data_IF_454562342169
#
_entry.id   IF_454562342169
#
_cell.length_a   1.000
_cell.length_b   1.000
_cell.length_c   1.000
_cell.angle_alpha   90.00
_cell.angle_beta   90.00
_cell.angle_gamma   90.00
#
_symmetry.space_group_name_H-M   'P 1'
#
loop_
_entity.id
_entity.type
_entity.pdbx_description
1 polymer ?
#
# COMPACT_ATOMS: atom_id res chain seq x y z
N UNK A 1 14.66 -8.02 -7.27
CA UNK A 1 13.38 -7.10 -6.82
C UNK A 1 13.73 -5.80 -5.85
N UNK A 2 14.40 -4.96 -6.92
CA UNK A 2 15.19 -3.58 -5.89
C UNK A 2 14.63 -3.11 -5.02
N UNK A 3 15.43 -2.88 -4.00
CA UNK A 3 15.65 -2.47 -2.54
C UNK A 3 15.27 -0.95 -2.61
N UNK A 4 13.99 -0.45 -2.71
CA UNK A 4 13.51 0.58 -2.38
C UNK A 4 14.39 1.75 -2.60
N UNK A 5 14.48 2.72 -3.37
CA UNK A 5 15.07 4.33 -3.24
C UNK A 5 13.87 5.16 -2.74
N UNK A 6 14.52 4.84 -1.14
CA UNK A 6 13.65 5.55 -0.39
C UNK A 6 14.33 6.81 0.00
N UNK A 7 15.10 7.09 -0.04
CA UNK A 7 15.87 8.23 -0.30
C UNK A 7 16.41 9.07 -1.53
N UNK A 8 16.24 10.37 -1.84
CA UNK A 8 16.47 11.16 -2.85
C UNK A 8 18.00 10.80 -3.90
N UNK A 9 18.53 10.22 -3.08
CA UNK A 9 20.07 10.38 -3.81
C UNK A 9 20.97 9.58 -2.78
N UNK A 10 21.54 8.42 -3.07
CA UNK A 10 22.71 7.78 -2.16
C UNK A 10 23.61 8.33 -1.97
N UNK A 11 24.06 9.23 -2.62
CA UNK A 11 25.34 9.78 -2.48
C UNK A 11 25.58 11.42 -2.52
N UNK A 12 24.82 11.61 -1.67
CA UNK A 12 24.75 13.22 -1.49
C UNK A 12 24.75 13.67 -0.55
N UNK A 13 25.22 15.02 0.36
CA UNK A 13 25.34 15.42 1.65
C UNK A 13 23.46 15.53 2.50
N UNK A 14 22.94 15.64 1.47
CA UNK A 14 22.05 16.19 2.08
C UNK A 14 20.37 15.37 1.27
N UNK A 15 20.50 13.56 1.73
CA UNK A 15 19.07 13.29 1.13
C UNK A 15 17.88 13.26 1.41
N UNK A 16 16.83 13.35 1.35
CA UNK A 16 15.10 13.46 1.05
C UNK A 16 15.02 12.49 1.44
N UNK A 17 13.92 12.40 2.48
CA UNK A 17 13.55 10.39 2.82
C UNK A 17 12.18 10.31 2.23
N UNK A 18 11.10 9.23 1.67
CA UNK A 18 10.58 8.81 1.10
C UNK A 18 9.93 7.84 1.95
N UNK A 19 10.84 6.70 1.87
CA UNK A 19 10.31 5.30 2.89
C UNK A 19 8.55 5.52 3.36
N UNK A 20 7.95 4.82 3.33
CA UNK A 20 6.36 4.79 3.47
C UNK A 20 7.03 3.07 4.59
N UNK A 21 7.64 2.97 5.18
CA UNK A 21 8.22 1.61 6.07
C UNK A 21 9.08 1.78 6.94
N UNK A 22 9.00 0.98 7.79
CA UNK A 22 9.90 1.20 9.15
C UNK A 22 11.32 0.86 8.66
N UNK A 23 12.73 1.74 9.02
CA UNK A 23 13.94 1.50 8.03
C UNK A 23 14.81 1.88 9.01
N UNK A 24 15.97 1.36 8.43
CA UNK A 24 17.42 1.56 9.21
C UNK A 24 18.26 2.27 8.14
N UNK A 25 18.50 3.89 7.90
CA UNK A 25 19.66 4.25 7.36
C UNK A 25 20.50 4.92 7.74
N UNK A 26 22.04 4.15 7.09
CA UNK A 26 23.63 4.48 7.77
C UNK A 26 24.01 5.34 6.54
N UNK A 27 24.57 5.93 7.47
CA UNK A 27 25.56 7.23 6.92
C UNK A 27 26.97 6.51 6.98
N UNK A 28 27.93 6.90 5.80
CA UNK A 28 28.71 6.48 6.07
C UNK A 28 29.95 7.39 5.51
N UNK A 29 30.82 7.62 5.91
CA UNK A 29 31.88 9.34 5.70
C UNK A 29 32.73 8.47 5.10
N UNK A 30 33.81 9.41 4.11
CA UNK A 30 34.96 8.92 3.60
C UNK A 30 36.48 10.16 4.13
N UNK A 31 37.11 9.97 4.47
CA UNK A 31 38.04 10.88 4.60
C UNK A 31 39.82 10.25 4.66
N UNK A 32 40.05 10.55 3.64
CA UNK A 32 41.24 9.35 2.81
C UNK A 32 40.91 7.97 3.86
N UNK A 33 42.26 7.68 4.38
CA UNK A 33 41.76 6.64 5.18
C UNK A 33 41.37 6.16 6.52
N UNK A 34 40.41 7.29 6.80
CA UNK A 34 39.38 6.94 7.68
C UNK A 34 37.88 6.53 7.55
N UNK A 35 37.21 5.84 7.92
CA UNK A 35 35.72 5.75 7.66
C UNK A 35 35.48 5.95 8.50
N UNK A 36 33.97 6.15 8.80
CA UNK A 36 33.24 6.62 10.11
C UNK A 36 31.74 5.89 9.90
N UNK A 37 30.37 5.96 10.32
CA UNK A 37 29.45 5.47 10.24
C UNK A 37 28.53 6.09 11.62
N UNK A 38 27.38 6.20 11.01
CA UNK A 38 25.95 6.30 11.99
C UNK A 38 25.05 6.15 11.39
N UNK A 39 23.83 5.76 12.40
CA UNK A 39 22.79 5.12 12.09
C UNK A 39 21.36 6.26 12.59
N UNK A 40 20.22 6.01 11.88
CA UNK A 40 19.02 6.46 11.81
C UNK A 40 18.14 5.61 12.29
N UNK A 41 17.35 4.88 13.08
CA UNK A 41 16.19 4.53 13.27
C UNK A 41 15.09 5.19 12.70
N UNK A 42 14.64 4.94 11.43
CA UNK A 42 13.43 5.39 11.16
C UNK A 42 12.16 4.74 11.52
N UNK A 43 11.12 4.99 11.97
CA UNK A 43 9.55 4.57 12.47
C UNK A 43 8.46 4.94 11.67
N UNK A 44 8.05 4.73 10.81
CA UNK A 44 6.52 5.32 9.94
C UNK A 44 5.07 4.98 10.95
N UNK A 45 4.70 5.62 11.39
CA UNK A 45 3.51 5.59 11.88
C UNK A 45 2.14 5.21 10.93
N UNK A 46 1.98 4.37 11.05
CA UNK A 46 0.49 3.85 9.49
C UNK A 46 -0.56 4.33 10.55
N UNK A 47 -1.17 4.90 10.73
CA UNK A 47 -2.24 5.85 11.28
C UNK A 47 -3.12 6.11 9.89
N UNK A 48 -3.76 5.69 9.32
CA UNK A 48 -5.14 6.18 8.65
C UNK A 48 -6.53 6.08 9.13
N UNK A 49 -7.13 6.86 8.79
CA UNK A 49 -8.79 6.72 9.06
C UNK A 49 -9.44 6.04 7.89
N UNK A 50 -9.98 4.97 7.85
CA UNK A 50 -10.25 3.92 7.03
C UNK A 50 -11.88 3.78 7.26
N UNK A 51 -13.19 3.74 6.40
CA UNK A 51 -14.47 3.44 7.00
C UNK A 51 -14.62 2.65 5.50
N UNK A 52 -14.66 1.59 6.07
CA UNK A 52 -15.38 0.20 4.88
C UNK A 52 -17.16 0.15 5.16
N UNK A 53 -18.21 1.05 4.40
CA UNK A 53 -19.41 0.33 4.87
C UNK A 53 -19.41 -1.02 4.99
N UNK A 54 -20.65 -1.31 5.75
CA UNK A 54 -21.03 -3.08 5.84
C UNK A 54 -22.07 -3.18 5.13
N UNK A 55 -23.11 -2.92 4.60
CA UNK A 55 -24.28 -2.62 3.87
C UNK A 55 -23.48 -1.68 2.36
N UNK A 56 -23.76 -2.73 1.81
CA UNK A 56 -24.16 -2.50 0.13
C UNK A 56 -25.70 -3.12 -0.43
N UNK A 57 -26.25 -2.09 -1.16
CA UNK A 57 -27.37 -2.46 -1.95
C UNK A 57 -27.41 -2.38 -3.51
N UNK A 58 -27.09 -3.16 -3.98
CA UNK A 58 -27.25 -2.40 -5.54
C UNK A 58 -28.64 -3.17 -6.16
N UNK A 59 -29.13 -2.17 -5.81
CA UNK A 59 -30.50 -2.55 -5.75
C UNK A 59 -30.85 -1.08 -7.20
N UNK A 60 -30.06 -0.20 -7.65
CA UNK A 60 -30.10 0.93 -7.98
C UNK A 60 -31.43 1.98 -7.78
N UNK A 61 -31.47 2.43 -6.56
CA UNK A 61 -32.11 3.18 -5.82
C UNK A 61 -31.14 4.39 -5.54
N UNK A 62 -29.84 4.55 -5.66
CA UNK A 62 -28.77 5.26 -5.86
C UNK A 62 -28.28 5.40 -4.17
N UNK A 63 -28.89 4.66 -3.56
CA UNK A 63 -28.34 4.58 -1.87
C UNK A 63 -26.84 3.02 -1.64
N UNK A 64 -25.81 3.61 -1.44
CA UNK A 64 -25.09 2.43 -1.63
C UNK A 64 -24.83 1.04 -2.54
N UNK A 65 -24.92 1.80 -3.88
CA UNK A 65 -25.13 0.78 -4.86
C UNK A 65 -23.73 0.60 -5.66
N UNK A 66 -22.95 0.85 -4.84
CA UNK A 66 -21.39 1.10 -5.41
C UNK A 66 -20.35 0.72 -3.83
N UNK A 67 -19.62 -0.25 -4.30
CA UNK A 67 -18.66 -0.66 -3.09
C UNK A 67 -17.67 0.56 -3.00
N UNK A 68 -17.73 0.89 -1.92
CA UNK A 68 -17.19 2.63 -1.98
C UNK A 68 -15.72 2.39 -0.40
N UNK A 69 -14.74 3.13 -0.47
CA UNK A 69 -13.45 3.44 0.66
C UNK A 69 -13.67 4.51 0.62
N UNK A 70 -14.00 5.02 1.86
CA UNK A 70 -13.74 6.47 2.75
C UNK A 70 -12.72 6.69 3.37
N UNK A 71 -11.93 7.60 3.23
CA UNK A 71 -10.26 7.15 4.11
C UNK A 71 -9.84 9.07 3.81
N UNK A 72 -8.77 9.22 4.75
CA UNK A 72 -8.41 11.03 4.93
C UNK A 72 -6.89 10.43 3.96
N UNK A 73 -6.54 11.83 4.20
CA UNK A 73 -5.74 12.14 3.06
C UNK A 73 -4.41 11.73 3.33
N UNK A 74 -3.63 10.49 4.49
CA UNK A 74 -3.12 9.65 4.75
C UNK A 74 -3.04 8.23 3.64
N UNK A 75 -4.00 8.10 2.98
CA UNK A 75 -4.03 6.81 2.18
C UNK A 75 -3.79 7.12 0.53
N UNK A 76 -2.92 6.36 0.37
CA UNK A 76 -2.10 7.11 -1.14
C UNK A 76 -3.59 6.64 -2.13
N UNK A 77 -3.44 5.29 -2.25
CA UNK A 77 -4.38 4.35 -2.98
C UNK A 77 -5.23 3.86 -2.65
N UNK A 78 -6.41 3.71 -3.28
CA UNK A 78 -7.25 2.23 -2.81
C UNK A 78 -7.40 1.23 -3.69
N UNK A 79 -7.08 -0.96 -3.50
CA UNK A 79 -7.25 -0.96 -5.09
C UNK A 79 -8.28 -2.45 -4.26
N UNK A 80 -9.46 -2.36 -5.72
CA UNK A 80 -9.84 -3.15 -5.33
C UNK A 80 -9.87 -4.69 -6.14
N UNK A 81 -9.54 -6.15 -5.96
CA UNK A 81 -9.34 -6.99 -6.30
C UNK A 81 -10.22 -7.65 -6.62
N UNK A 82 -10.80 -8.24 -7.86
CA UNK A 82 -11.94 -9.42 -8.09
C UNK A 82 -11.49 -10.60 -7.85
N UNK A 83 -11.65 -11.71 -7.03
CA UNK A 83 -11.28 -13.04 -6.96
C UNK A 83 -12.40 -13.41 -8.00
N UNK A 84 -11.89 -13.38 -9.17
CA UNK A 84 -12.75 -14.90 -10.01
C UNK A 84 -12.24 -16.21 -9.47
N UNK A 85 -13.14 -16.82 -9.24
CA UNK A 85 -12.96 -17.87 -9.12
C UNK A 85 -13.51 -19.09 -10.71
N UNK A 86 -12.84 -18.87 -11.12
CA UNK A 86 -12.92 -19.92 -12.94
C UNK A 86 -12.88 -21.28 -12.28
N UNK A 87 -14.32 -21.73 -12.08
CA UNK A 87 -13.94 -23.09 -11.86
C UNK A 87 -15.86 -23.16 -11.53
N UNK A 88 -16.87 -22.84 -11.43
CA UNK A 88 -18.36 -23.35 -11.09
C UNK A 88 -19.25 -23.39 -12.66
N UNK A 89 -19.17 -24.41 -13.31
CA UNK A 89 -19.48 -24.72 -14.19
C UNK A 89 -21.14 -25.13 -13.67
N UNK A 90 -22.02 -23.93 -13.83
CA UNK A 90 -23.52 -24.52 -13.19
C UNK A 90 -24.10 -25.37 -14.90
N UNK A 91 -23.71 -26.34 -14.65
CA UNK A 91 -24.80 -27.77 -15.53
C UNK A 91 -26.27 -27.24 -15.35
N UNK A 92 -27.31 -26.32 -15.60
CA UNK A 92 -28.40 -26.16 -15.48
C UNK A 92 -28.79 -27.39 -16.33
N UNK A 93 -29.67 -28.65 -15.27
CA UNK A 93 -29.94 -29.62 -15.86
C UNK A 93 -31.50 -29.09 -15.61
N UNK A 94 -32.32 -28.93 -16.70
CA UNK A 94 -33.51 -28.88 -17.13
C UNK A 94 -34.05 -29.99 -16.79
N UNK A 95 -34.91 -30.36 -15.65
CA UNK A 95 -36.02 -30.96 -15.21
C UNK A 95 -37.04 -31.01 -16.18
N UNK A 96 -36.87 -31.67 -17.13
CA UNK A 96 -38.23 -31.77 -18.18
C UNK A 96 -39.27 -32.64 -17.64
N UNK A 97 -40.76 -31.73 -17.36
CA UNK A 97 -41.82 -32.84 -16.78
C UNK A 97 -42.64 -32.41 -17.79
#
# INVERSE_FOLDING_TARGET
MDTLDILSCTYCINPELYGLQDDVVTATVYSGLCIDDDMLNVRVDVDANIYIPNVFSPNDDGINDCVTVFTDHRVRKVVFRKSSTAGVTRSLSRKRT
#
